data_IF_503087687543
#
_entry.id   IF_503087687543
#
_cell.length_a   1.000
_cell.length_b   1.000
_cell.length_c   1.000
_cell.angle_alpha   90.00
_cell.angle_beta   90.00
_cell.angle_gamma   90.00
#
_symmetry.space_group_name_H-M   'P 1'
#
loop_
_entity.id
_entity.type
_entity.pdbx_description
1 polymer ?
#
# COMPACT_ATOMS: atom_id res chain seq x y z
N UNK A 1 -5.05 37.36 -21.28
CA UNK A 1 -6.05 37.20 -20.08
C UNK A 1 -7.31 36.13 -20.93
N UNK A 2 -6.68 34.94 -21.20
CA UNK A 2 -7.57 33.99 -21.85
C UNK A 2 -7.30 32.39 -21.25
N UNK A 3 -6.40 32.30 -20.29
CA UNK A 3 -5.88 31.03 -19.92
C UNK A 3 -6.37 30.62 -18.44
N UNK A 4 -7.20 31.89 -17.48
CA UNK A 4 -8.12 31.79 -16.64
C UNK A 4 -9.33 31.01 -16.65
N UNK A 5 -10.07 30.88 -17.94
CA UNK A 5 -11.11 31.14 -18.31
C UNK A 5 -11.73 29.53 -18.85
N UNK A 6 -10.19 28.80 -19.43
CA UNK A 6 -10.72 27.84 -19.65
C UNK A 6 -10.62 27.08 -18.44
N UNK A 7 -9.87 26.90 -17.60
CA UNK A 7 -9.76 26.34 -15.97
C UNK A 7 -11.12 26.47 -15.42
N UNK A 8 -12.04 27.30 -15.19
CA UNK A 8 -13.01 27.43 -14.74
C UNK A 8 -13.93 26.98 -15.67
N UNK A 9 -13.99 26.57 -16.81
CA UNK A 9 -15.24 25.72 -17.64
C UNK A 9 -14.51 24.60 -17.40
N UNK A 10 -13.59 24.26 -17.72
CA UNK A 10 -13.20 21.88 -17.57
C UNK A 10 -13.48 22.01 -16.36
N UNK A 11 -13.83 22.78 -14.62
CA UNK A 11 -13.42 22.26 -13.65
C UNK A 11 -15.57 22.53 -13.03
N UNK A 12 -15.83 23.37 -14.16
CA UNK A 12 -17.35 23.02 -14.03
C UNK A 12 -18.20 22.30 -14.93
N UNK A 13 -17.52 21.49 -16.21
CA UNK A 13 -18.12 20.51 -16.83
C UNK A 13 -17.44 19.36 -16.10
N UNK A 14 -16.49 18.96 -14.83
CA UNK A 14 -16.18 18.19 -14.38
C UNK A 14 -16.97 17.91 -12.84
N UNK A 15 -17.87 18.91 -12.47
CA UNK A 15 -19.09 19.12 -11.33
C UNK A 15 -20.06 18.53 -12.02
N UNK A 16 -20.58 18.65 -13.49
CA UNK A 16 -21.89 18.46 -14.01
C UNK A 16 -21.69 16.42 -13.67
N UNK A 17 -21.37 15.89 -12.67
CA UNK A 17 -21.77 14.46 -12.67
C UNK A 17 -22.15 14.03 -12.30
N UNK A 18 -23.20 14.84 -11.38
CA UNK A 18 -24.06 14.61 -10.53
C UNK A 18 -25.45 14.95 -10.64
N UNK A 19 -25.91 13.85 -10.97
CA UNK A 19 -27.75 14.04 -11.37
C UNK A 19 -27.89 12.37 -11.12
N UNK A 20 -27.90 11.39 -10.46
CA UNK A 20 -29.25 10.99 -9.98
C UNK A 20 -30.37 9.74 -10.65
N UNK A 21 -30.67 8.71 -10.56
CA UNK A 21 -30.74 8.01 -8.69
C UNK A 21 -30.53 6.36 -9.12
N UNK A 22 -29.66 5.95 -8.67
CA UNK A 22 -30.30 4.71 -8.27
C UNK A 22 -30.44 4.34 -7.18
N UNK A 23 -31.66 3.90 -6.69
CA UNK A 23 -32.08 3.53 -5.28
C UNK A 23 -31.98 1.51 -5.03
N UNK A 24 -30.62 0.97 -5.10
CA UNK A 24 -30.14 -0.21 -5.02
C UNK A 24 -29.29 -0.34 -3.71
N UNK A 25 -29.43 -0.39 -2.49
CA UNK A 25 -28.84 -1.03 -1.33
C UNK A 25 -28.20 -2.04 -2.16
N UNK A 26 -26.83 -2.13 -2.10
CA UNK A 26 -26.04 -3.79 -2.27
C UNK A 26 -25.44 -3.38 -3.98
N UNK A 27 -24.18 -2.80 -4.32
CA UNK A 27 -22.87 -2.82 -5.23
C UNK A 27 -21.86 -2.17 -5.09
N UNK A 28 -20.67 -2.79 -4.28
CA UNK A 28 -19.72 -2.33 -4.60
C UNK A 28 -19.15 -1.09 -4.00
N UNK A 29 -18.20 -1.08 -2.94
CA UNK A 29 -17.61 0.31 -2.47
C UNK A 29 -16.59 0.62 -3.77
N UNK A 30 -17.37 1.52 -4.43
CA UNK A 30 -16.23 2.52 -5.42
C UNK A 30 -14.75 2.60 -4.69
N UNK A 31 -14.15 2.01 -4.95
CA UNK A 31 -12.79 2.01 -4.51
C UNK A 31 -11.70 3.00 -5.61
N UNK A 32 -11.78 4.31 -5.04
CA UNK A 32 -10.85 5.23 -6.21
C UNK A 32 -9.58 4.44 -5.78
N UNK A 33 -8.94 4.12 -7.36
CA UNK A 33 -6.98 3.63 -7.62
C UNK A 33 -6.37 4.65 -6.55
N UNK A 34 -6.85 5.63 -6.11
CA UNK A 34 -5.52 6.13 -5.12
C UNK A 34 -5.57 5.87 -3.81
N UNK A 35 -6.96 5.37 -3.38
CA UNK A 35 -6.62 5.00 -2.28
C UNK A 35 -5.99 3.31 -1.95
N UNK A 36 -6.27 2.93 -3.21
CA UNK A 36 -5.44 1.62 -3.07
C UNK A 36 -3.77 1.35 -2.92
N UNK A 37 -3.81 2.36 -4.11
CA UNK A 37 -2.11 2.85 -3.97
C UNK A 37 -1.53 3.47 -2.91
N UNK A 38 -2.05 3.86 -1.89
CA UNK A 38 -1.49 4.47 -0.70
C UNK A 38 -1.01 3.85 0.30
N UNK A 39 -2.61 2.32 0.67
CA UNK A 39 -2.45 1.53 1.22
C UNK A 39 -1.48 0.45 0.92
N UNK A 40 -1.17 0.23 -0.46
CA UNK A 40 -0.03 -0.39 -0.61
C UNK A 40 1.34 0.21 -0.55
N UNK A 41 1.44 0.98 -0.44
CA UNK A 41 2.75 1.77 -0.27
C UNK A 41 2.83 1.98 0.92
N UNK A 42 1.88 2.33 1.71
CA UNK A 42 2.25 2.12 3.43
C UNK A 42 2.61 0.93 3.55
N UNK A 43 1.77 0.09 3.05
CA UNK A 43 2.24 -1.64 3.19
C UNK A 43 3.57 -2.23 2.48
N UNK A 44 4.14 -1.48 1.79
CA UNK A 44 5.29 -1.71 1.17
C UNK A 44 6.48 -0.90 2.01
N UNK A 45 6.26 -0.03 2.68
CA UNK A 45 6.59 0.72 4.00
C UNK A 45 7.43 0.07 5.30
N UNK A 46 6.01 -0.72 5.53
CA UNK A 46 6.05 -1.48 6.79
C UNK A 46 6.95 -2.49 6.31
N UNK A 47 6.73 -3.43 4.90
CA UNK A 47 7.36 -4.58 5.16
C UNK A 47 9.08 -4.46 4.92
N UNK A 48 9.20 -3.02 4.18
CA UNK A 48 10.97 -2.75 4.39
C UNK A 48 11.65 -2.51 5.81
N UNK A 49 10.78 -2.21 6.82
CA UNK A 49 11.55 -1.89 8.13
C UNK A 49 11.67 -3.10 8.26
N UNK A 50 10.96 -4.06 8.62
CA UNK A 50 11.40 -5.44 8.97
C UNK A 50 12.82 -5.72 8.64
N UNK A 51 12.98 -6.24 7.57
CA UNK A 51 14.35 -6.32 6.59
C UNK A 51 15.31 -5.13 6.74
N UNK A 52 15.29 -3.80 6.58
CA UNK A 52 16.07 -2.94 7.12
C UNK A 52 16.84 -2.88 7.96
N UNK A 53 16.28 -2.82 9.18
CA UNK A 53 16.90 -3.14 10.86
C UNK A 53 17.93 -4.49 11.06
N UNK A 54 17.50 -5.49 10.35
CA UNK A 54 18.35 -6.57 9.90
C UNK A 54 19.47 -6.65 9.51
N UNK A 55 19.39 -5.92 8.27
CA UNK A 55 20.56 -5.43 7.46
C UNK A 55 21.44 -4.51 7.99
N UNK A 56 20.83 -3.61 8.89
CA UNK A 56 21.36 -2.21 9.17
C UNK A 56 22.18 -3.12 10.81
N UNK A 57 21.44 -3.95 11.15
CA UNK A 57 21.90 -4.39 12.51
C UNK A 57 23.26 -5.88 11.69
N UNK A 58 23.03 -6.44 11.08
CA UNK A 58 24.04 -6.96 10.71
C UNK A 58 24.89 -6.33 10.26
N UNK A 59 25.09 -4.89 9.95
CA UNK A 59 26.37 -4.06 9.45
C UNK A 59 27.48 -3.54 10.56
N UNK A 60 26.41 -3.37 11.62
CA UNK A 60 27.58 -2.92 13.18
C UNK A 60 27.89 -4.21 14.02
N UNK A 61 27.36 -5.46 13.65
CA UNK A 61 27.42 -6.93 14.11
C UNK A 61 29.13 -7.03 13.94
N UNK A 62 30.08 -7.71 14.62
CA UNK A 62 31.18 -8.07 14.14
C UNK A 62 30.81 -9.03 13.27
N UNK A 63 31.04 -9.27 11.75
CA UNK A 63 31.34 -9.69 10.69
C UNK A 63 30.86 -11.23 10.59
N UNK A 64 31.81 -12.09 11.92
CA UNK A 64 31.17 -13.58 11.95
C UNK A 64 30.22 -13.97 12.43
N UNK A 65 29.16 -13.35 12.80
CA UNK A 65 27.63 -13.48 12.82
C UNK A 65 26.55 -12.36 11.83
N UNK A 66 27.05 -11.32 11.13
CA UNK A 66 26.38 -11.18 10.04
C UNK A 66 25.81 -11.91 8.88
N UNK A 67 26.02 -12.86 8.99
CA UNK A 67 25.84 -14.05 7.77
C UNK A 67 24.39 -14.74 8.47
N UNK A 68 24.46 -15.38 9.67
CA UNK A 68 23.38 -15.80 10.41
C UNK A 68 22.10 -14.68 10.29
N UNK A 69 22.43 -13.78 11.09
CA UNK A 69 21.26 -12.27 11.26
C UNK A 69 20.29 -12.33 9.67
N UNK A 70 21.59 -11.79 8.97
CA UNK A 70 20.87 -11.89 7.08
C UNK A 70 19.84 -12.85 7.14
N UNK A 71 20.21 -14.13 7.40
CA UNK A 71 19.79 -15.97 6.76
C UNK A 71 18.11 -15.51 7.85
N UNK A 72 18.19 -14.90 9.23
CA UNK A 72 17.43 -15.18 10.51
C UNK A 72 16.35 -13.79 9.62
N UNK A 73 16.65 -12.66 9.10
CA UNK A 73 15.79 -11.69 8.60
C UNK A 73 14.87 -12.37 7.51
N UNK A 74 15.87 -13.01 6.30
CA UNK A 74 14.93 -13.47 5.39
C UNK A 74 14.15 -14.67 6.13
N UNK A 75 14.41 -15.66 6.95
CA UNK A 75 13.42 -16.47 7.23
C UNK A 75 11.91 -15.82 7.84
N UNK A 76 12.36 -14.73 8.49
CA UNK A 76 11.38 -13.85 9.30
C UNK A 76 10.71 -13.11 8.14
N UNK A 77 10.97 -12.87 7.23
CA UNK A 77 9.67 -12.63 5.77
C UNK A 77 9.14 -13.55 5.09
N UNK A 78 9.61 -15.01 4.97
CA UNK A 78 9.13 -15.46 4.63
C UNK A 78 7.77 -16.24 5.80
N UNK A 79 8.20 -16.14 7.28
CA UNK A 79 7.04 -16.71 7.96
C UNK A 79 5.68 -15.51 8.23
N UNK A 80 6.39 -13.96 7.92
CA UNK A 80 5.25 -13.03 7.87
C UNK A 80 4.23 -12.84 6.71
N UNK A 81 5.15 -13.58 6.12
CA UNK A 81 4.15 -13.85 4.06
C UNK A 81 3.71 -15.24 4.34
N UNK A 82 3.72 -16.09 4.88
CA UNK A 82 2.50 -17.04 4.81
C UNK A 82 2.13 -16.51 6.54
N UNK A 83 2.19 -16.03 7.18
CA UNK A 83 1.04 -15.85 8.34
C UNK A 83 0.25 -14.81 7.78
N UNK A 84 0.50 -13.51 6.61
CA UNK A 84 -0.68 -12.99 5.83
C UNK A 84 -1.37 -13.50 5.17
N UNK A 85 -0.74 -14.63 4.29
CA UNK A 85 -1.50 -15.54 3.17
C UNK A 85 -2.25 -16.25 3.95
N UNK A 86 -1.83 -17.30 5.19
CA UNK A 86 -2.92 -17.54 5.97
C UNK A 86 -4.17 -16.40 6.63
N UNK A 87 -3.81 -15.99 6.77
CA UNK A 87 -4.65 -15.24 7.33
C UNK A 87 -5.94 -14.48 6.82
N UNK A 88 -5.75 -14.35 5.51
CA UNK A 88 -6.37 -13.83 4.37
C UNK A 88 -6.90 -15.22 3.26
N UNK A 89 -6.47 -16.60 3.48
CA UNK A 89 -6.85 -17.87 3.29
C UNK A 89 -7.83 -18.02 4.13
N UNK A 90 -7.50 -18.41 5.65
CA UNK A 90 -8.71 -18.94 6.13
C UNK A 90 -9.56 -17.50 6.16
N UNK A 91 -9.60 -16.49 5.91
CA UNK A 91 -10.92 -15.87 6.46
C UNK A 91 -11.94 -15.86 5.25
N UNK A 92 -11.41 -16.07 4.23
CA UNK A 92 -12.36 -16.88 2.66
C UNK A 92 -13.00 -17.88 2.68
#
# INVERSE_FOLDING_TARGET
>A
VEEVGNFTTTVLTSLNSTEAPVPESMARPEYAPGDITWVLASTTLVCLMTPGLGFFYSGMAKSKNALHILILCLCSLVIVSIQVGFLIVYKN
#
